data_IF_883812438691
#
_entry.id   IF_883812438691
#
_cell.length_a   1.000
_cell.length_b   1.000
_cell.length_c   1.000
_cell.angle_alpha   90.00
_cell.angle_beta   90.00
_cell.angle_gamma   90.00
#
_symmetry.space_group_name_H-M   'P 1'
#
loop_
_entity.id
_entity.type
_entity.pdbx_description
1 polymer ?
#
# COMPACT_ATOMS: atom_id res chain seq x y z
N UNK A 1 -1.44 -21.16 -10.18
CA UNK A 1 -0.57 -19.97 -10.35
C UNK A 1 0.20 -19.18 -11.65
N UNK A 2 -0.27 -19.44 -12.69
CA UNK A 2 0.13 -19.34 -13.92
C UNK A 2 -0.83 -18.09 -14.48
N UNK A 3 -1.80 -18.39 -14.38
CA UNK A 3 -2.96 -17.18 -14.44
C UNK A 3 -3.12 -15.85 -13.70
N UNK A 4 -2.69 -16.23 -12.15
CA UNK A 4 -2.60 -15.28 -11.20
C UNK A 4 -1.59 -14.28 -11.53
N UNK A 5 -0.26 -14.76 -11.93
CA UNK A 5 0.46 -13.87 -12.59
C UNK A 5 0.40 -12.92 -14.00
N UNK A 6 -0.63 -13.86 -14.42
CA UNK A 6 -1.18 -12.90 -15.64
C UNK A 6 -2.27 -11.68 -15.74
N UNK A 7 -3.09 -11.78 -14.89
CA UNK A 7 -3.59 -10.59 -14.27
C UNK A 7 -2.80 -9.34 -13.81
N UNK A 8 -2.01 -9.35 -13.02
CA UNK A 8 -1.14 -8.83 -12.57
C UNK A 8 -0.34 -8.22 -13.41
N UNK A 9 0.68 -8.98 -14.52
CA UNK A 9 1.37 -8.22 -15.27
C UNK A 9 0.59 -7.72 -16.29
N UNK A 10 -0.58 -7.80 -16.72
CA UNK A 10 -1.39 -7.12 -17.50
C UNK A 10 -1.58 -5.88 -16.73
N UNK A 11 -2.09 -5.77 -15.72
CA UNK A 11 -1.80 -4.47 -14.92
C UNK A 11 -1.38 -3.34 -14.58
N UNK A 12 -0.19 -3.99 -14.57
CA UNK A 12 1.12 -3.08 -14.43
C UNK A 12 1.71 -3.08 -15.69
N UNK A 13 1.95 -3.26 -16.78
CA UNK A 13 2.16 -3.37 -18.29
C UNK A 13 1.38 -1.84 -18.63
N UNK A 14 -0.45 -2.15 -18.46
CA UNK A 14 -1.15 -0.83 -18.56
C UNK A 14 -1.00 0.05 -17.35
N UNK A 15 -0.65 0.19 -16.61
CA UNK A 15 -0.29 1.24 -15.53
C UNK A 15 1.29 1.61 -15.99
N UNK A 16 1.68 1.14 -16.91
CA UNK A 16 3.29 2.20 -17.52
C UNK A 16 4.65 1.43 -17.10
N UNK A 17 4.40 0.00 -16.37
CA UNK A 17 5.51 -0.53 -16.16
C UNK A 17 6.12 -1.53 -16.84
N UNK A 18 7.77 -1.75 -17.25
CA UNK A 18 8.60 -2.22 -18.12
C UNK A 18 7.84 -4.32 -17.97
N UNK A 19 7.18 -4.43 -19.15
CA UNK A 19 6.66 -6.14 -18.99
C UNK A 19 7.94 -7.08 -18.71
N UNK A 20 9.20 -6.38 -18.79
CA UNK A 20 10.58 -7.75 -18.55
C UNK A 20 10.77 -7.72 -17.35
N UNK A 21 10.35 -6.35 -16.84
CA UNK A 21 10.68 -6.57 -15.03
C UNK A 21 9.53 -6.69 -14.51
N UNK A 22 8.61 -6.49 -15.31
CA UNK A 22 7.32 -7.25 -14.08
C UNK A 22 7.48 -8.71 -14.04
N UNK A 23 7.53 -9.52 -15.31
CA UNK A 23 7.99 -10.99 -14.69
C UNK A 23 8.78 -11.46 -14.13
N UNK A 24 9.86 -10.66 -13.97
CA UNK A 24 11.21 -10.90 -13.38
C UNK A 24 10.90 -10.93 -11.90
N UNK A 25 9.43 -10.07 -11.22
CA UNK A 25 9.41 -9.59 -10.04
C UNK A 25 8.72 -10.44 -9.76
N UNK A 26 7.31 -11.08 -11.05
CA UNK A 26 6.32 -11.60 -10.46
C UNK A 26 6.77 -13.33 -10.26
N UNK A 27 8.26 -13.35 -10.75
CA UNK A 27 8.82 -14.92 -10.72
C UNK A 27 9.65 -14.71 -9.61
N UNK A 28 9.96 -14.12 -9.05
CA UNK A 28 10.53 -13.92 -7.49
C UNK A 28 10.04 -13.27 -6.29
N UNK A 29 10.89 -13.11 -5.30
CA UNK A 29 10.81 -12.39 -3.90
C UNK A 29 11.48 -10.42 -3.82
N UNK A 30 11.45 -10.26 -4.79
CA UNK A 30 12.37 -9.04 -4.91
C UNK A 30 11.71 -7.89 -3.89
N UNK A 31 10.40 -7.94 -3.15
CA UNK A 31 9.88 -6.90 -2.55
C UNK A 31 9.30 -7.48 -1.45
N UNK A 32 9.27 -8.90 -1.29
CA UNK A 32 9.18 -9.53 0.14
C UNK A 32 9.30 -8.67 0.75
N UNK A 33 10.89 -8.81 1.53
CA UNK A 33 11.11 -7.94 2.65
C UNK A 33 10.40 -6.75 2.75
N UNK A 34 10.48 -5.91 2.03
CA UNK A 34 9.58 -4.84 1.88
C UNK A 34 8.02 -4.78 2.38
N UNK A 35 7.34 -5.94 1.77
CA UNK A 35 5.81 -5.52 1.89
C UNK A 35 5.60 -5.72 3.42
N UNK A 36 6.77 -7.35 4.37
CA UNK A 36 6.52 -7.95 5.61
C UNK A 36 7.08 -6.60 6.34
N UNK A 37 8.20 -6.02 6.13
CA UNK A 37 8.43 -4.33 7.08
C UNK A 37 6.99 -3.34 7.44
N UNK A 38 6.79 -3.36 6.04
CA UNK A 38 5.82 -2.44 5.60
C UNK A 38 4.13 -2.52 6.86
N UNK A 39 4.42 -4.56 6.96
CA UNK A 39 3.24 -4.99 7.78
C UNK A 39 3.39 -5.23 8.69
N UNK A 40 4.79 -4.91 9.41
CA UNK A 40 5.04 -5.24 10.93
C UNK A 40 4.86 -3.41 10.99
N UNK A 41 5.40 -2.20 10.85
CA UNK A 41 5.04 -0.90 10.93
C UNK A 41 4.07 -0.86 11.33
N UNK A 42 3.07 -1.33 10.78
CA UNK A 42 1.47 -0.84 10.67
C UNK A 42 1.17 -2.05 12.26
N UNK A 43 1.71 -3.25 11.95
CA UNK A 43 1.37 -3.72 14.20
C UNK A 43 1.77 -3.08 14.65
N UNK A 44 3.00 -2.21 15.04
CA UNK A 44 3.87 -1.64 15.89
C UNK A 44 3.09 -0.37 15.96
N UNK A 45 2.64 0.12 14.85
CA UNK A 45 1.54 1.46 14.90
C UNK A 45 0.20 1.06 15.66
N UNK A 46 -0.01 -0.11 16.07
CA UNK A 46 -1.64 -0.64 16.27
C UNK A 46 -2.44 -0.84 15.04
N UNK A 47 -2.05 -0.42 14.40
CA UNK A 47 -2.95 -0.91 12.81
C UNK A 47 -3.88 -2.65 13.18
N UNK A 48 -4.67 -2.47 13.38
CA UNK A 48 -5.84 -3.75 13.27
C UNK A 48 -6.51 -4.12 12.09
N UNK A 49 -7.09 -2.81 11.33
CA UNK A 49 -8.05 -2.66 9.88
C UNK A 49 -7.39 -1.44 9.54
N UNK A 50 -7.66 -1.68 7.61
CA UNK A 50 -7.76 -1.12 6.97
C UNK A 50 -8.82 -0.71 6.01
N UNK A 51 -8.93 0.66 5.23
CA UNK A 51 -7.50 1.81 5.30
C UNK A 51 -7.69 2.17 6.40
N UNK A 52 -6.18 2.69 6.60
CA UNK A 52 -5.53 3.28 7.88
C UNK A 52 -4.46 4.33 7.61
N UNK A 53 -4.74 5.55 7.73
CA UNK A 53 -4.05 6.88 7.37
C UNK A 53 -3.28 7.44 8.50
N UNK A 54 -2.55 7.50 8.56
CA UNK A 54 -0.71 8.32 9.35
C UNK A 54 -1.11 9.54 8.86
N UNK A 55 -1.17 10.59 9.90
CA UNK A 55 -0.41 12.48 9.46
C UNK A 55 0.72 12.36 10.34
N UNK A 56 1.83 12.62 9.73
CA UNK A 56 3.03 13.35 10.49
C UNK A 56 3.63 13.04 11.94
N UNK A 57 3.35 11.03 11.68
CA UNK A 57 3.26 10.41 12.66
C UNK A 57 2.57 10.57 13.84
N UNK A 58 1.73 11.60 14.38
CA UNK A 58 0.95 11.97 15.32
C UNK A 58 -0.38 11.65 15.07
N UNK A 59 -0.98 11.81 14.33
CA UNK A 59 -2.44 11.47 14.36
C UNK A 59 -3.07 10.39 13.51
N UNK A 60 -3.81 10.00 13.23
CA UNK A 60 -4.09 8.71 12.53
C UNK A 60 -6.02 8.98 12.06
N UNK A 61 -6.55 8.40 11.18
CA UNK A 61 -7.67 8.22 10.84
C UNK A 61 -7.86 7.15 10.60
N UNK A 62 -8.44 6.23 11.18
CA UNK A 62 -8.74 4.54 10.73
C UNK A 62 -10.34 4.15 10.14
N UNK A 63 -10.22 3.86 8.86
CA UNK A 63 -11.29 3.49 8.09
C UNK A 63 -11.69 4.59 6.62
N UNK A 64 -12.73 4.19 6.21
CA UNK A 64 -12.98 5.14 4.79
C UNK A 64 -13.67 6.30 5.16
N UNK A 65 -13.60 7.10 6.41
CA UNK A 65 -14.12 8.26 6.66
C UNK A 65 -14.21 9.32 5.52
N UNK A 66 -15.44 10.32 5.62
CA UNK A 66 -15.62 11.04 5.30
C UNK A 66 -14.73 11.99 4.97
N UNK A 67 -14.51 12.80 3.15
CA UNK A 67 -13.58 13.63 2.75
C UNK A 67 -13.53 14.61 3.95
N UNK A 68 -13.95 15.14 5.29
CA UNK A 68 -14.06 16.28 6.06
C UNK A 68 -13.20 16.00 6.85
N UNK A 69 -13.54 14.60 7.62
CA UNK A 69 -12.67 14.22 8.70
C UNK A 69 -11.08 14.16 8.31
N UNK A 70 -11.02 13.92 7.05
CA UNK A 70 -9.76 14.06 5.87
C UNK A 70 -8.89 15.29 5.97
N UNK A 71 -9.90 16.42 5.53
CA UNK A 71 -9.20 17.91 5.64
C UNK A 71 -9.11 18.51 6.48
N UNK A 72 -10.21 18.74 7.70
CA UNK A 72 -9.53 18.89 8.85
C UNK A 72 -8.54 18.33 9.89
N UNK A 73 -8.11 17.04 9.51
CA UNK A 73 -6.89 16.54 9.86
C UNK A 73 -5.75 17.06 9.76
N UNK A 74 -5.30 17.33 8.27
CA UNK A 74 -5.01 17.84 7.43
C UNK A 74 -4.74 19.23 7.80
N UNK A 75 -5.31 20.05 8.27
CA UNK A 75 -5.30 21.38 8.66
C UNK A 75 -4.96 21.34 10.42
N UNK A 76 -5.08 20.67 10.82
CA UNK A 76 -4.62 20.33 12.49
C UNK A 76 -3.49 20.02 12.43
N UNK A 77 -2.27 19.07 11.11
CA UNK A 77 -0.84 18.87 11.36
C UNK A 77 -0.29 19.52 10.95
N UNK A 78 -0.81 20.17 10.00
CA UNK A 78 0.28 21.08 8.97
C UNK A 78 -0.77 22.76 9.15
#
# INVERSE_FOLDING_TARGET
>A
MAEANTVLAATAVASGLHATEVNEILAGNRYTDNVLADITEAADLGVTGVPFFVFNRTYAVSGAEPKQVFLDTIKKVY
#
